data_IF_507174065449
#
_entry.id   IF_507174065449
#
_cell.length_a   1.000
_cell.length_b   1.000
_cell.length_c   1.000
_cell.angle_alpha   90.00
_cell.angle_beta   90.00
_cell.angle_gamma   90.00
#
_symmetry.space_group_name_H-M   'P 1'
#
loop_
_entity.id
_entity.type
_entity.pdbx_description
1 polymer ?
#
# COMPACT_ATOMS: atom_id res chain seq x y z
N UNK A 1 -2.62 -6.07 17.69
CA UNK A 1 -3.64 -4.42 17.81
C UNK A 1 -4.90 -4.46 18.59
N UNK A 2 -4.85 -4.69 19.96
CA UNK A 2 -6.15 -4.15 20.20
C UNK A 2 -5.67 -3.29 21.55
N UNK A 3 -6.20 -1.73 21.04
CA UNK A 3 -6.29 -0.59 22.09
C UNK A 3 -5.18 0.24 21.73
N UNK A 4 -5.54 1.52 21.88
CA UNK A 4 -4.12 2.23 22.38
C UNK A 4 -3.40 3.16 21.02
N UNK A 5 -4.33 3.46 20.14
CA UNK A 5 -3.60 4.85 19.45
C UNK A 5 -4.07 5.98 19.94
N UNK A 6 -5.22 5.91 21.06
CA UNK A 6 -5.31 7.73 21.19
C UNK A 6 -5.81 6.76 22.98
N UNK A 7 -5.06 7.36 23.41
CA UNK A 7 -5.10 7.52 25.05
C UNK A 7 -5.52 8.88 25.13
N UNK A 8 -6.98 9.04 25.74
CA UNK A 8 -7.68 9.53 26.69
C UNK A 8 -7.31 10.69 26.57
N UNK A 9 -7.32 12.21 25.89
CA UNK A 9 -7.57 13.74 26.99
C UNK A 9 -8.90 13.14 27.37
N UNK A 10 -8.79 13.25 28.96
CA UNK A 10 -9.20 13.70 29.95
C UNK A 10 -10.53 14.75 29.58
N UNK A 11 -11.05 14.78 28.68
CA UNK A 11 -11.82 15.91 29.08
C UNK A 11 -12.77 15.95 30.38
N UNK A 12 -12.02 16.71 31.43
CA UNK A 12 -13.15 16.78 32.73
C UNK A 12 -14.17 17.06 32.42
N UNK A 13 -14.85 15.74 32.92
CA UNK A 13 -16.45 15.92 33.58
C UNK A 13 -16.31 16.68 34.63
N UNK A 14 -16.08 18.21 34.28
CA UNK A 14 -16.80 19.32 35.24
C UNK A 14 -18.42 19.25 34.78
N UNK A 15 -18.62 18.75 36.20
CA UNK A 15 -20.52 19.20 36.33
C UNK A 15 -20.52 20.16 36.71
N UNK A 16 -21.30 20.96 35.90
CA UNK A 16 -21.65 22.50 36.39
C UNK A 16 -23.39 22.15 35.87
N UNK A 17 -24.39 21.74 36.44
CA UNK A 17 -25.72 21.99 37.13
C UNK A 17 -25.94 23.28 37.20
N UNK A 18 -26.45 23.92 36.28
CA UNK A 18 -27.49 24.66 36.74
C UNK A 18 -28.16 25.77 35.20
N UNK A 19 -29.22 25.78 35.61
CA UNK A 19 -30.50 26.44 35.05
C UNK A 19 -30.61 27.85 34.37
N UNK A 20 -30.67 28.08 32.77
CA UNK A 20 -31.23 29.55 32.60
C UNK A 20 -31.67 29.26 31.20
N UNK A 21 -33.37 29.27 30.96
CA UNK A 21 -33.43 29.33 29.49
C UNK A 21 -33.39 30.81 28.70
N UNK A 22 -33.28 29.94 27.54
CA UNK A 22 -33.50 30.82 26.33
C UNK A 22 -32.56 30.29 25.00
N UNK A 23 -33.74 29.73 23.86
CA UNK A 23 -33.20 29.87 22.46
C UNK A 23 -33.34 28.09 22.06
N UNK A 24 -34.59 27.81 21.95
CA UNK A 24 -35.31 26.58 21.50
C UNK A 24 -34.42 25.94 20.16
N UNK A 25 -33.66 26.43 19.32
CA UNK A 25 -33.32 25.85 18.17
C UNK A 25 -32.03 25.45 17.90
N UNK A 26 -30.97 25.52 19.26
CA UNK A 26 -29.19 25.42 19.19
C UNK A 26 -28.82 23.94 19.85
N UNK A 27 -29.64 23.25 21.09
CA UNK A 27 -29.23 22.34 21.54
C UNK A 27 -29.33 20.88 21.01
N UNK A 28 -30.59 21.03 19.87
CA UNK A 28 -30.61 19.66 19.21
C UNK A 28 -29.31 19.09 18.38
N UNK A 29 -28.89 20.48 17.58
CA UNK A 29 -28.55 19.72 16.53
C UNK A 29 -26.57 19.51 17.14
N UNK A 30 -26.27 20.10 18.08
CA UNK A 30 -24.96 19.94 18.40
C UNK A 30 -24.94 18.37 19.39
N UNK A 31 -26.07 18.21 19.74
CA UNK A 31 -26.53 16.98 20.49
C UNK A 31 -26.21 15.99 19.47
N UNK A 32 -26.62 16.34 17.88
CA UNK A 32 -27.37 15.58 17.24
C UNK A 32 -25.65 14.77 16.35
N UNK A 33 -24.93 15.97 16.16
CA UNK A 33 -23.06 15.71 15.88
C UNK A 33 -22.52 15.39 16.48
N UNK A 34 -22.69 15.22 17.53
CA UNK A 34 -22.13 14.08 19.02
C UNK A 34 -22.42 13.22 18.51
N UNK A 35 -23.82 12.83 18.29
CA UNK A 35 -23.70 11.74 18.18
C UNK A 35 -23.56 10.62 16.95
N UNK A 36 -23.20 11.44 15.91
CA UNK A 36 -22.97 11.04 14.79
C UNK A 36 -21.92 11.27 14.67
N UNK A 37 -20.58 11.77 15.21
CA UNK A 37 -19.33 11.57 15.68
C UNK A 37 -18.77 10.37 16.43
N UNK A 38 -19.74 9.82 17.25
CA UNK A 38 -19.42 8.85 18.33
C UNK A 38 -19.57 7.62 17.63
N UNK A 39 -20.87 7.33 16.46
CA UNK A 39 -21.46 6.62 15.77
C UNK A 39 -19.91 6.56 14.58
N UNK A 40 -19.82 7.05 14.39
CA UNK A 40 -18.78 7.39 13.41
C UNK A 40 -17.63 6.82 13.77
N UNK A 41 -17.09 7.15 15.11
CA UNK A 41 -15.72 6.59 14.64
C UNK A 41 -15.89 4.57 15.47
N UNK A 42 -17.05 5.06 16.60
CA UNK A 42 -17.48 3.24 16.67
C UNK A 42 -17.08 2.25 15.35
N UNK A 43 -17.89 2.91 14.35
CA UNK A 43 -17.82 2.52 13.13
C UNK A 43 -16.32 2.25 12.46
N UNK A 44 -15.53 3.50 12.28
CA UNK A 44 -14.02 3.69 12.34
C UNK A 44 -13.02 2.40 12.78
N UNK A 45 -13.08 2.44 14.21
CA UNK A 45 -12.65 1.81 14.79
C UNK A 45 -13.25 0.13 14.58
N UNK A 46 -14.06 -0.59 14.29
CA UNK A 46 -15.11 -1.53 13.85
C UNK A 46 -13.84 -2.05 12.89
N UNK A 47 -13.82 -0.95 11.60
CA UNK A 47 -13.30 -1.78 10.31
C UNK A 47 -12.08 -0.97 10.64
N UNK A 48 -11.38 -0.44 11.37
CA UNK A 48 -9.21 -0.33 11.28
C UNK A 48 -8.92 -1.66 12.04
N UNK A 49 -9.52 -2.17 13.11
CA UNK A 49 -9.29 -3.22 13.49
C UNK A 49 -9.06 -4.60 12.28
N UNK A 50 -9.41 -4.73 11.25
CA UNK A 50 -9.77 -5.42 10.37
C UNK A 50 -8.83 -4.92 9.05
N UNK A 51 -7.77 -4.16 8.98
CA UNK A 51 -7.65 -3.72 8.42
C UNK A 51 -6.37 -3.99 7.57
N UNK A 52 -5.83 -4.71 6.52
CA UNK A 52 -4.68 -5.28 6.30
C UNK A 52 -3.62 -4.57 6.33
N UNK A 53 -2.29 -5.56 6.74
CA UNK A 53 -1.04 -4.63 7.09
C UNK A 53 -0.34 -3.79 5.80
N UNK A 54 -0.83 -4.51 4.76
CA UNK A 54 -0.57 -3.55 3.07
C UNK A 54 0.14 -1.61 3.73
N UNK A 55 -0.90 -1.39 4.35
CA UNK A 55 -0.44 0.32 4.64
C UNK A 55 0.89 0.70 5.70
N UNK A 56 1.21 -0.85 6.28
CA UNK A 56 2.36 -0.55 7.40
C UNK A 56 2.98 -0.89 6.48
N UNK A 57 2.97 -1.91 5.50
CA UNK A 57 4.36 -2.66 4.43
C UNK A 57 4.25 -1.17 3.81
N UNK A 58 3.67 -0.53 2.97
CA UNK A 58 3.58 0.22 2.26
C UNK A 58 4.53 1.39 2.59
N UNK A 59 4.27 2.06 3.92
CA UNK A 59 5.06 2.80 4.54
C UNK A 59 6.54 2.80 4.35
N UNK A 60 6.85 1.33 5.06
CA UNK A 60 8.40 1.45 5.50
C UNK A 60 8.96 1.13 3.54
N UNK A 61 8.46 0.78 2.83
CA UNK A 61 8.77 0.81 1.42
C UNK A 61 8.65 1.48 0.62
N UNK A 62 8.16 3.12 1.10
CA UNK A 62 8.21 4.18 0.19
C UNK A 62 9.82 4.74 0.70
N UNK A 63 10.30 5.01 -0.25
CA UNK A 63 11.80 5.40 0.19
C UNK A 63 12.12 6.85 0.69
N UNK A 64 10.70 7.24 0.50
CA UNK A 64 10.54 8.64 1.04
C UNK A 64 9.51 8.60 2.90
N UNK A 65 9.54 7.64 2.96
CA UNK A 65 8.85 7.47 4.57
C UNK A 65 9.55 6.34 5.73
N UNK A 66 9.51 5.31 4.77
CA UNK A 66 10.94 4.20 5.35
C UNK A 66 10.27 3.95 7.13
N UNK A 67 10.66 3.71 8.16
CA UNK A 67 10.78 3.67 9.86
C UNK A 67 10.57 4.99 10.23
N UNK A 68 11.55 6.15 9.43
CA UNK A 68 11.39 7.64 9.99
C UNK A 68 10.16 7.98 10.30
N UNK A 69 9.00 7.61 9.28
CA UNK A 69 8.29 7.94 10.03
C UNK A 69 7.05 7.47 10.94
N UNK A 70 7.79 6.48 11.45
CA UNK A 70 7.76 5.39 13.01
C UNK A 70 8.53 6.50 13.83
N UNK A 71 8.97 7.01 13.94
CA UNK A 71 10.13 7.68 14.44
C UNK A 71 9.61 9.04 15.56
N UNK A 72 8.29 9.33 14.92
CA UNK A 72 7.69 10.42 15.56
C UNK A 72 7.70 10.42 17.27
N UNK A 73 7.30 11.42 18.11
CA UNK A 73 6.52 10.62 19.68
C UNK A 73 5.53 10.44 19.39
N UNK A 74 4.67 10.18 18.26
CA UNK A 74 3.49 9.41 18.26
C UNK A 74 3.53 7.88 18.36
N UNK A 75 4.56 7.25 18.45
CA UNK A 75 4.61 5.97 18.13
C UNK A 75 5.75 5.59 19.58
N UNK A 76 5.23 4.23 20.44
CA UNK A 76 5.87 3.77 21.16
C UNK A 76 6.85 2.72 20.90
N UNK A 77 7.72 2.41 21.30
CA UNK A 77 8.85 1.47 20.81
C UNK A 77 9.07 0.47 20.75
N UNK A 78 7.70 -0.18 21.49
CA UNK A 78 7.09 -1.58 21.36
C UNK A 78 6.33 -1.84 19.78
N UNK A 79 5.69 -0.60 19.59
CA UNK A 79 4.85 -0.79 18.07
C UNK A 79 5.34 -0.45 17.20
N UNK A 80 7.09 0.49 17.47
CA UNK A 80 8.13 0.07 16.19
C UNK A 80 8.22 -1.34 15.93
N UNK A 81 8.63 -1.98 17.08
CA UNK A 81 8.88 -3.46 17.15
C UNK A 81 8.08 -3.98 16.37
N UNK A 82 6.61 -4.10 16.86
CA UNK A 82 6.02 -5.30 16.26
C UNK A 82 5.37 -4.69 14.84
N UNK A 83 5.87 -3.10 14.58
CA UNK A 83 5.43 -3.22 12.60
C UNK A 83 6.55 -3.57 12.16
N UNK A 84 7.98 -3.67 13.01
CA UNK A 84 9.16 -4.29 12.58
C UNK A 84 9.11 -5.61 11.73
N UNK A 85 8.73 -6.01 12.74
CA UNK A 85 8.17 -7.87 12.93
C UNK A 85 7.63 -7.99 12.07
N UNK A 86 6.20 -7.61 12.10
CA UNK A 86 5.46 -7.78 10.93
C UNK A 86 5.90 -7.65 9.62
N UNK A 87 6.58 -6.82 8.73
CA UNK A 87 7.09 -6.34 7.87
C UNK A 87 8.14 -7.61 7.61
N UNK A 88 8.86 -7.96 8.60
CA UNK A 88 9.77 -8.96 8.37
C UNK A 88 9.27 -10.67 8.00
N UNK A 89 8.16 -10.65 8.92
CA UNK A 89 7.47 -12.06 9.08
C UNK A 89 7.21 -12.30 7.25
N UNK A 90 6.45 -11.27 6.66
CA UNK A 90 5.80 -11.03 5.50
C UNK A 90 6.95 -11.07 4.25
N UNK A 91 8.08 -10.39 4.26
CA UNK A 91 9.23 -10.43 3.76
C UNK A 91 9.67 -11.61 3.43
N UNK A 92 9.77 -11.99 5.08
CA UNK A 92 10.73 -13.81 4.89
C UNK A 92 9.72 -15.01 4.47
N UNK A 93 8.69 -14.85 4.99
CA UNK A 93 7.71 -15.98 4.37
C UNK A 93 7.67 -15.53 2.29
N UNK A 94 7.53 -15.46 2.20
CA UNK A 94 7.10 -14.70 0.57
C UNK A 94 8.21 -14.65 -0.41
N UNK A 95 9.10 -13.51 -0.08
CA UNK A 95 9.69 -12.59 -0.92
C UNK A 95 11.43 -13.29 -0.82
N UNK A 96 11.73 -13.36 0.57
CA UNK A 96 13.15 -13.98 1.14
C UNK A 96 13.38 -15.38 0.71
N UNK A 97 12.81 -16.34 -0.11
CA UNK A 97 12.78 -17.28 -0.25
C UNK A 97 13.00 -17.68 -1.60
N UNK A 98 13.99 -18.48 -2.29
CA UNK A 98 15.01 -18.25 -3.28
C UNK A 98 14.49 -19.29 -4.46
N UNK A 99 13.07 -19.99 -3.90
CA UNK A 99 12.03 -20.49 -4.82
C UNK A 99 10.95 -20.52 -5.03
N UNK A 100 10.92 -18.70 -4.56
CA UNK A 100 9.60 -18.92 -5.11
C UNK A 100 9.39 -17.94 -6.35
N UNK A 101 10.39 -17.72 -7.13
CA UNK A 101 10.34 -17.01 -8.22
C UNK A 101 10.88 -17.56 -9.28
N UNK A 102 10.74 -18.83 -10.00
CA UNK A 102 11.39 -19.35 -11.38
C UNK A 102 10.55 -19.70 -12.25
N UNK A 103 9.52 -19.63 -12.62
CA UNK A 103 8.62 -20.27 -13.88
C UNK A 103 8.92 -19.42 -15.11
N UNK A 104 9.24 -18.57 -15.19
CA UNK A 104 9.07 -18.00 -16.74
C UNK A 104 10.32 -17.23 -17.23
N UNK A 105 11.58 -17.25 -16.21
CA UNK A 105 12.74 -16.68 -16.71
C UNK A 105 13.92 -17.58 -17.16
N UNK A 106 13.58 -19.13 -17.14
CA UNK A 106 14.61 -20.16 -16.90
C UNK A 106 14.78 -20.49 -19.02
N UNK A 107 13.96 -19.66 -19.85
CA UNK A 107 14.14 -20.51 -21.57
C UNK A 107 15.12 -19.80 -22.30
N UNK A 108 14.85 -18.51 -22.03
CA UNK A 108 16.32 -17.29 -22.54
C UNK A 108 17.62 -17.20 -22.03
N UNK A 109 17.94 -18.27 -21.12
CA UNK A 109 19.38 -17.56 -20.12
C UNK A 109 20.64 -18.72 -20.40
N UNK A 110 20.18 -19.66 -21.00
CA UNK A 110 21.71 -20.83 -20.75
C UNK A 110 22.31 -20.81 -21.90
N UNK A 111 22.38 -20.16 -23.09
CA UNK A 111 22.79 -19.75 -23.92
C UNK A 111 24.53 -19.21 -23.68
N UNK A 112 24.60 -18.13 -22.31
CA UNK A 112 25.50 -16.84 -22.43
C UNK A 112 25.98 -17.36 -21.06
N UNK A 113 25.52 -18.58 -20.34
CA UNK A 113 26.72 -18.34 -19.26
C UNK A 113 28.02 -19.30 -19.43
N UNK A 114 28.45 -19.87 -20.42
CA UNK A 114 29.66 -20.24 -20.98
C UNK A 114 30.70 -19.12 -21.27
N UNK A 115 30.42 -18.08 -21.47
CA UNK A 115 31.66 -16.95 -21.81
C UNK A 115 32.35 -16.68 -20.27
N UNK A 116 33.65 -16.52 -20.83
CA UNK A 116 35.12 -16.50 -20.40
C UNK A 116 34.96 -15.53 -19.43
N UNK A 117 34.22 -14.31 -19.67
CA UNK A 117 33.88 -13.08 -19.06
C UNK A 117 32.96 -13.42 -17.50
N UNK A 118 31.93 -14.13 -17.36
CA UNK A 118 31.24 -14.34 -16.87
C UNK A 118 31.92 -15.41 -15.36
N UNK A 119 32.91 -16.08 -15.60
CA UNK A 119 34.15 -16.82 -14.74
C UNK A 119 34.92 -15.44 -13.64
N UNK A 120 35.64 -14.36 -14.94
CA UNK A 120 36.03 -13.25 -13.64
C UNK A 120 35.37 -12.59 -13.72
N UNK A 121 33.70 -12.42 -13.64
CA UNK A 121 32.86 -11.51 -12.99
C UNK A 121 32.22 -12.50 -11.97
N UNK A 122 32.54 -13.84 -11.38
CA UNK A 122 32.21 -13.90 -10.76
C UNK A 122 32.78 -13.72 -9.29
N UNK A 123 31.92 -12.35 -9.43
CA UNK A 123 32.30 -11.74 -7.72
C UNK A 123 31.52 -12.22 -6.81
N UNK A 124 33.06 -12.44 -5.45
CA UNK A 124 32.21 -12.81 -4.67
C UNK A 124 31.06 -13.18 -3.96
N UNK A 125 30.52 -14.10 -3.81
CA UNK A 125 29.33 -14.93 -2.80
C UNK A 125 29.58 -13.75 -1.72
N UNK A 126 28.84 -12.51 -2.10
CA UNK A 126 28.67 -11.19 -1.21
C UNK A 126 27.57 -11.79 0.18
N UNK A 127 28.19 -11.75 1.05
CA UNK A 127 27.71 -11.94 2.34
C UNK A 127 25.93 -11.64 2.33
N UNK A 128 25.11 -12.50 2.83
CA UNK A 128 24.08 -12.45 2.83
C UNK A 128 23.34 -11.06 3.55
N UNK A 129 23.98 -10.03 2.66
CA UNK A 129 23.31 -8.66 2.95
C UNK A 129 21.72 -8.36 3.37
N UNK A 130 21.36 -8.07 4.20
CA UNK A 130 20.11 -7.84 4.46
C UNK A 130 19.37 -6.97 3.68
N UNK A 131 18.80 -6.55 2.55
CA UNK A 131 17.91 -5.93 1.60
C UNK A 131 17.57 -4.58 2.48
N UNK A 132 16.82 -5.64 3.74
CA UNK A 132 15.84 -4.28 4.26
C UNK A 132 16.52 -3.52 5.11
N UNK A 133 17.86 -3.79 5.92
CA UNK A 133 18.34 -3.41 6.73
C UNK A 133 18.91 -2.29 5.82
N UNK A 134 20.01 -2.62 4.67
CA UNK A 134 20.23 -1.71 4.02
C UNK A 134 19.68 -0.36 3.46
N UNK A 135 18.35 -0.87 2.73
CA UNK A 135 17.39 -0.07 2.47
C UNK A 135 17.16 1.03 3.63
N UNK A 136 16.82 0.61 4.94
CA UNK A 136 16.53 1.71 6.41
C UNK A 136 17.87 2.50 6.61
N UNK A 137 18.90 2.14 5.84
CA UNK A 137 19.75 2.78 6.41
C UNK A 137 20.70 3.58 5.61
N UNK A 138 19.60 3.86 4.36
CA UNK A 138 20.28 4.58 3.50
C UNK A 138 18.99 5.47 3.41
N UNK A 139 19.54 6.92 2.92
CA UNK A 139 18.82 8.20 3.41
C UNK A 139 17.49 8.13 2.15
N UNK A 140 16.19 8.97 3.24
CA UNK A 140 15.11 9.03 3.11
C UNK A 140 15.40 10.27 1.39
N UNK A 141 14.46 9.78 0.50
CA UNK A 141 14.37 10.25 -0.74
C UNK A 141 13.43 11.53 -0.95
N UNK A 142 13.66 12.35 -1.62
CA UNK A 142 12.60 14.02 -1.23
C UNK A 142 11.39 13.45 -1.69
N UNK A 143 10.54 14.62 -1.12
CA UNK A 143 8.97 14.38 -1.76
C UNK A 143 8.86 14.20 -3.27
N UNK A 144 9.48 14.88 -4.02
CA UNK A 144 8.79 14.47 -5.42
C UNK A 144 9.45 13.41 -6.21
N UNK A 145 9.90 11.93 -5.87
CA UNK A 145 10.36 11.19 -6.33
C UNK A 145 9.34 10.13 -6.31
N UNK A 146 8.90 9.79 -7.16
CA UNK A 146 7.48 8.32 -7.31
C UNK A 146 8.73 7.45 -6.78
N UNK A 147 7.91 6.58 -6.06
CA UNK A 147 8.23 5.23 -5.18
C UNK A 147 8.81 4.38 -6.13
N UNK A 148 7.47 4.04 -7.16
CA UNK A 148 7.58 2.64 -8.09
C UNK A 148 8.62 3.25 -8.94
N UNK A 149 9.22 4.25 -9.46
CA UNK A 149 10.07 4.06 -10.50
C UNK A 149 11.39 3.99 -10.09
N UNK A 150 11.69 4.31 -8.60
CA UNK A 150 12.80 4.68 -7.64
C UNK A 150 12.95 3.04 -7.34
N UNK A 151 12.23 2.17 -7.39
CA UNK A 151 12.33 0.49 -7.09
C UNK A 151 12.70 -0.11 -8.27
N UNK A 152 12.13 0.40 -9.51
CA UNK A 152 12.39 0.08 -10.72
C UNK A 152 13.62 0.51 -11.34
N UNK A 153 14.34 1.45 -10.82
CA UNK A 153 15.88 1.75 -11.26
C UNK A 153 16.80 1.24 -10.02
N UNK A 154 16.36 0.69 -8.77
CA UNK A 154 17.19 0.12 -7.89
C UNK A 154 16.97 -1.52 -7.39
N UNK A 155 16.32 -1.92 -8.86
CA UNK A 155 15.94 -3.30 -8.78
C UNK A 155 17.21 -4.56 -8.61
N UNK A 156 18.26 -3.65 -9.15
CA UNK A 156 19.72 -4.47 -9.38
C UNK A 156 20.36 -4.58 -7.36
N UNK A 157 19.93 -3.49 -7.07
CA UNK A 157 20.67 -3.86 -5.48
C UNK A 157 19.74 -4.01 -4.81
N UNK A 158 18.59 -4.01 -4.94
CA UNK A 158 17.52 -4.63 -4.01
C UNK A 158 16.67 -5.82 -4.26
N UNK A 159 17.24 -7.06 -5.25
CA UNK A 159 16.54 -7.86 -5.89
C UNK A 159 15.26 -9.08 -5.77
N UNK A 160 14.98 -8.90 -4.20
CA UNK A 160 13.76 -9.26 -3.45
C UNK A 160 12.71 -8.00 -2.93
N UNK A 161 13.51 -7.10 -2.41
CA UNK A 161 12.74 -5.95 -1.73
C UNK A 161 12.03 -5.07 -2.76
N UNK A 162 12.70 -5.16 -3.93
CA UNK A 162 12.17 -4.26 -5.33
C UNK A 162 10.51 -5.33 -5.22
N UNK A 163 10.75 -6.58 -5.31
CA UNK A 163 9.72 -6.89 -5.86
C UNK A 163 8.32 -6.92 -4.85
N UNK A 164 8.45 -6.91 -3.33
CA UNK A 164 7.38 -6.78 -2.49
C UNK A 164 6.94 -5.33 -2.48
N UNK A 165 7.90 -4.33 -3.12
CA UNK A 165 7.79 -2.70 -2.83
C UNK A 165 6.94 -2.46 -4.52
N UNK A 166 7.17 -3.70 -5.39
CA UNK A 166 6.24 -3.64 -7.07
C UNK A 166 4.58 -3.75 -6.61
N UNK A 167 4.90 -5.02 -5.29
CA UNK A 167 3.88 -5.82 -5.36
C UNK A 167 2.84 -4.64 -4.37
N UNK A 168 3.07 -4.30 -3.45
CA UNK A 168 2.45 -3.30 -2.38
C UNK A 168 2.43 -1.93 -2.93
N UNK A 169 3.05 -1.08 -3.57
CA UNK A 169 3.10 0.30 -3.80
C UNK A 169 2.30 0.47 -5.10
N UNK A 170 1.85 -0.71 -6.19
CA UNK A 170 0.82 -1.03 -7.18
C UNK A 170 -0.58 -0.99 -6.35
N UNK A 171 -1.15 -1.26 -4.83
CA UNK A 171 -2.26 -1.19 -4.21
C UNK A 171 -2.57 0.08 -4.74
N UNK A 172 -3.70 0.14 -5.55
CA UNK A 172 -4.48 1.67 -5.40
C UNK A 172 -5.07 1.81 -3.77
N UNK A 173 -5.03 3.41 -3.50
CA UNK A 173 -5.52 3.13 -2.23
C UNK A 173 -6.86 3.44 -2.39
N UNK A 174 -7.86 3.35 -3.37
CA UNK A 174 -8.99 3.76 -3.09
C UNK A 174 -9.73 2.91 -4.22
N UNK A 175 -11.21 2.03 -4.10
CA UNK A 175 -11.99 1.66 -5.24
C UNK A 175 -12.14 2.49 -6.03
N UNK A 176 -11.79 4.04 -6.64
CA UNK A 176 -12.56 4.54 -7.87
C UNK A 176 -12.07 4.01 -8.97
N UNK A 177 -10.74 2.93 -9.15
CA UNK A 177 -9.97 2.74 -10.51
C UNK A 177 -11.55 1.69 -10.87
N UNK A 178 -11.90 0.81 -9.72
CA UNK A 178 -12.83 -0.39 -9.94
C UNK A 178 -14.29 0.26 -10.21
N UNK A 179 -14.14 1.58 -9.63
CA UNK A 179 -15.68 2.24 -9.75
C UNK A 179 -16.04 2.80 -11.56
N UNK A 180 -14.47 3.15 -11.69
CA UNK A 180 -14.89 3.89 -12.78
C UNK A 180 -14.65 2.59 -14.29
N UNK A 181 -14.11 1.85 -13.66
CA UNK A 181 -13.96 0.75 -14.55
C UNK A 181 -15.78 -0.16 -15.15
N UNK A 182 -16.55 -0.12 -13.42
CA UNK A 182 -17.31 -0.33 -13.62
C UNK A 182 -18.77 0.16 -14.38
N UNK A 183 -18.40 1.80 -14.37
CA UNK A 183 -18.86 2.89 -14.66
C UNK A 183 -18.60 2.97 -16.97
N UNK A 184 -17.30 2.42 -16.60
CA UNK A 184 -17.08 2.62 -18.33
C UNK A 184 -18.22 1.02 -18.80
N UNK A 185 -18.37 0.12 -18.25
CA UNK A 185 -18.94 -1.55 -18.42
C UNK A 185 -19.99 -1.18 -18.75
N UNK A 186 -20.85 0.25 -17.83
CA UNK A 186 -22.42 0.58 -18.36
C UNK A 186 -22.27 0.74 -19.89
N UNK A 187 -21.63 1.34 -20.25
CA UNK A 187 -21.32 1.84 -21.89
C UNK A 187 -21.30 0.50 -22.78
N UNK A 188 -21.01 -0.27 -22.25
CA UNK A 188 -20.87 -1.38 -22.90
C UNK A 188 -22.03 -2.54 -22.89
N UNK A 189 -22.48 -2.60 -21.49
CA UNK A 189 -23.80 -3.83 -21.14
C UNK A 189 -24.76 -2.72 -21.17
N UNK A 190 -25.39 -1.88 -22.54
CA UNK A 190 -26.27 -1.34 -22.87
C UNK A 190 -27.98 -1.94 -22.33
N UNK A 191 -29.49 -1.39 -22.13
CA UNK A 191 -30.26 -2.16 -22.13
C UNK A 191 -30.43 -3.43 -23.42
N UNK A 192 -30.50 -2.22 -24.36
CA UNK A 192 -30.38 -3.49 -25.72
C UNK A 192 -29.44 -4.27 -26.30
N UNK A 193 -28.10 -4.12 -25.09
CA UNK A 193 -26.88 -4.77 -25.86
C UNK A 193 -26.50 -5.53 -24.34
N UNK A 194 -27.40 -6.54 -24.15
CA UNK A 194 -27.14 -7.18 -22.76
C UNK A 194 -27.10 -8.44 -22.74
N UNK A 195 -27.09 -9.09 -24.37
CA UNK A 195 -26.34 -10.37 -24.21
C UNK A 195 -25.18 -10.83 -25.19
N UNK A 196 -24.27 -9.96 -23.97
CA UNK A 196 -22.47 -10.32 -24.34
C UNK A 196 -22.06 -11.24 -23.55
N UNK A 197 -21.49 -12.39 -23.53
CA UNK A 197 -21.04 -12.75 -22.69
C UNK A 197 -20.01 -12.33 -21.54
N UNK A 198 -19.93 -12.80 -20.61
CA UNK A 198 -18.78 -11.99 -19.86
C UNK A 198 -17.55 -11.80 -19.85
N UNK A 199 -17.20 -13.11 -20.77
CA UNK A 199 -15.71 -13.12 -21.27
C UNK A 199 -15.63 -12.23 -22.57
N UNK A 200 -16.88 -11.58 -23.17
CA UNK A 200 -16.42 -10.76 -24.15
C UNK A 200 -16.41 -9.39 -23.52
N UNK A 201 -17.00 -8.96 -22.90
CA UNK A 201 -17.29 -7.90 -22.08
C UNK A 201 -15.71 -7.34 -21.61
N UNK A 202 -15.06 -8.58 -20.72
CA UNK A 202 -13.68 -8.72 -20.05
C UNK A 202 -12.72 -8.09 -21.33
N UNK A 203 -12.94 -8.97 -22.21
CA UNK A 203 -11.99 -9.05 -23.55
C UNK A 203 -12.08 -7.10 -24.13
N UNK A 204 -13.36 -6.92 -23.95
CA UNK A 204 -13.50 -5.26 -24.54
C UNK A 204 -12.81 -4.47 -23.57
N UNK A 205 -12.82 -5.36 -22.22
CA UNK A 205 -12.61 -3.95 -21.56
C UNK A 205 -11.21 -3.41 -21.44
N UNK A 206 -10.22 -4.88 -21.59
CA UNK A 206 -8.80 -5.20 -21.55
C UNK A 206 -7.86 -4.36 -22.65
N UNK A 207 -8.97 -4.91 -23.93
CA UNK A 207 -8.69 -3.78 -25.29
C UNK A 207 -8.60 -2.71 -25.69
N UNK A 208 -9.72 -2.40 -24.72
CA UNK A 208 -9.75 -0.75 -24.67
C UNK A 208 -8.84 -0.06 -23.42
N UNK A 209 -8.56 -0.33 -22.80
CA UNK A 209 -7.90 -0.37 -21.29
C UNK A 209 -6.25 -0.32 -21.99
N UNK A 210 -5.74 -1.32 -22.96
CA UNK A 210 -4.65 -1.27 -23.30
C UNK A 210 -4.31 -0.53 -24.35
N UNK A 211 -5.50 -0.20 -25.43
CA UNK A 211 -5.46 0.80 -26.11
C UNK A 211 -5.07 1.97 -26.01
N UNK A 212 -5.75 2.62 -24.86
CA UNK A 212 -5.66 4.22 -24.81
C UNK A 212 -4.39 4.03 -23.48
N UNK A 213 -3.66 3.11 -22.70
CA UNK A 213 -2.16 2.94 -22.29
C UNK A 213 -1.32 3.13 -23.86
N UNK A 214 -1.44 2.09 -24.53
CA UNK A 214 -0.65 2.12 -25.93
C UNK A 214 -0.47 3.64 -26.30
N UNK A 215 -1.35 4.50 -26.51
CA UNK A 215 -1.36 5.69 -27.28
C UNK A 215 -0.90 7.20 -26.64
N UNK A 216 -0.85 6.50 -25.35
CA UNK A 216 -0.05 7.68 -24.19
C UNK A 216 1.29 7.53 -24.52
N UNK A 217 1.74 6.06 -24.14
CA UNK A 217 3.20 5.70 -24.66
C UNK A 217 3.77 6.34 -25.80
N UNK A 218 2.88 6.64 -26.92
CA UNK A 218 3.29 6.97 -28.23
C UNK A 218 3.30 8.30 -28.42
N UNK A 219 2.70 8.96 -27.69
CA UNK A 219 2.77 10.56 -27.45
C UNK A 219 3.45 11.09 -26.48
N UNK A 220 4.59 10.42 -25.96
CA UNK A 220 5.68 11.01 -24.69
C UNK A 220 7.18 10.32 -25.33
#
# INVERSE_FOLDING_TARGET
MEYYMFEDENVNEDEDENEGDDENGSVDEKSTIKKAATNSREKLLQYYNKTNDACVIVTILDPRLKMEYYNNETWNDDQKKEIREKFLNIYNSTYSNPNSSSTLSNSLNNEYKNSITSKVFKRKHTQKIDEFQVHLLSPVCDESVDPLQWWKVNQTQFPRLSKMAMDYLAIPSTSVPSEECFSISKNLITDKRNKLAGKTIKSCMCLKSWFSSSLSDLFE
#
